data_IF_464049555926
#
_entry.id   IF_464049555926
#
_cell.length_a   1.000
_cell.length_b   1.000
_cell.length_c   1.000
_cell.angle_alpha   90.00
_cell.angle_beta   90.00
_cell.angle_gamma   90.00
#
_symmetry.space_group_name_H-M   'P 1'
#
loop_
_entity.id
_entity.type
_entity.pdbx_description
1 polymer ?
#
# COMPACT_ATOMS: atom_id res chain seq x y z
N UNK A 1 -30.12 -5.27 6.39
CA UNK A 1 -28.47 -6.40 6.61
C UNK A 1 -27.55 -5.48 5.85
N UNK A 2 -26.63 -5.16 6.98
CA UNK A 2 -25.62 -4.21 6.38
C UNK A 2 -24.47 -5.58 6.09
N UNK A 3 -23.86 -5.57 4.97
CA UNK A 3 -22.75 -6.38 4.92
C UNK A 3 -21.68 -5.59 5.14
N UNK A 4 -21.31 -5.70 6.42
CA UNK A 4 -20.10 -5.11 6.77
C UNK A 4 -19.16 -6.01 6.21
N UNK A 5 -18.55 -5.39 5.13
CA UNK A 5 -17.44 -6.03 4.79
C UNK A 5 -16.25 -6.49 5.75
N UNK A 6 -15.96 -7.36 5.89
CA UNK A 6 -14.84 -7.37 7.42
C UNK A 6 -13.38 -7.12 6.58
N UNK A 7 -13.03 -6.13 7.18
CA UNK A 7 -11.28 -5.79 6.41
C UNK A 7 -10.78 -6.71 5.99
N UNK A 8 -10.38 -6.41 4.73
CA UNK A 8 -9.39 -7.46 3.88
C UNK A 8 -9.09 -8.30 4.79
N UNK A 9 -9.05 -9.70 5.08
CA UNK A 9 -8.00 -10.34 5.87
C UNK A 9 -7.12 -10.51 5.30
N UNK A 10 -5.60 -10.11 6.34
CA UNK A 10 -4.45 -9.63 5.44
C UNK A 10 -3.96 -11.05 5.31
N UNK A 11 -4.42 -11.67 3.91
CA UNK A 11 -4.36 -13.31 4.08
C UNK A 11 -2.67 -13.28 3.94
N UNK A 12 -2.18 -14.10 5.20
CA UNK A 12 -1.17 -14.20 5.19
C UNK A 12 -0.26 -15.40 4.50
N UNK A 13 1.39 -14.70 3.89
CA UNK A 13 1.26 -15.34 2.58
C UNK A 13 1.97 -16.49 3.05
N UNK A 14 1.34 -17.50 1.67
CA UNK A 14 1.55 -19.21 1.95
C UNK A 14 3.07 -19.42 2.51
N UNK A 15 3.41 -20.32 3.51
CA UNK A 15 4.89 -20.94 3.32
C UNK A 15 5.56 -21.13 2.15
N UNK A 16 4.80 -21.76 1.10
CA UNK A 16 5.12 -21.78 -0.23
C UNK A 16 6.17 -20.67 -0.79
N UNK A 17 4.86 -19.70 -0.92
CA UNK A 17 5.33 -17.81 -1.39
C UNK A 17 6.68 -17.47 -0.66
N UNK A 18 6.57 -17.60 0.62
CA UNK A 18 7.87 -17.19 1.10
C UNK A 18 9.10 -18.13 0.62
N UNK A 19 9.02 -19.33 0.19
CA UNK A 19 10.06 -20.15 0.02
C UNK A 19 10.79 -19.99 -1.00
N UNK A 20 9.78 -19.72 -2.04
CA UNK A 20 9.92 -18.97 -3.42
C UNK A 20 10.65 -17.80 -3.40
N UNK A 21 10.19 -16.82 -2.84
CA UNK A 21 10.61 -15.62 -2.54
C UNK A 21 11.82 -15.24 -2.31
N UNK A 22 12.30 -15.56 -1.13
CA UNK A 22 13.66 -15.99 -0.75
C UNK A 22 14.87 -16.70 -1.62
N UNK A 23 14.07 -18.02 -2.03
CA UNK A 23 14.73 -18.84 -3.47
C UNK A 23 15.11 -18.02 -4.16
N UNK A 24 14.17 -17.21 -4.96
CA UNK A 24 14.73 -16.50 -6.21
C UNK A 24 15.67 -15.17 -5.42
N UNK A 25 15.10 -14.12 -4.74
CA UNK A 25 16.40 -13.40 -4.13
C UNK A 25 17.57 -14.23 -3.61
N UNK A 26 17.85 -15.27 -3.35
CA UNK A 26 19.01 -15.86 -3.12
C UNK A 26 20.15 -16.28 -4.56
N UNK A 27 19.15 -16.84 -5.59
CA UNK A 27 19.61 -16.84 -6.46
C UNK A 27 20.23 -15.66 -7.65
N UNK A 28 19.68 -14.20 -7.31
CA UNK A 28 19.88 -12.95 -7.62
C UNK A 28 21.00 -12.99 -6.97
N UNK A 29 21.12 -13.16 -5.55
CA UNK A 29 22.52 -12.66 -5.12
C UNK A 29 23.70 -13.51 -5.45
N UNK A 30 23.34 -14.63 -5.77
CA UNK A 30 24.72 -16.15 -6.60
C UNK A 30 24.61 -15.75 -7.76
N UNK A 31 23.69 -15.18 -8.86
CA UNK A 31 24.43 -14.66 -9.71
C UNK A 31 24.73 -12.94 -10.28
N UNK A 32 24.16 -12.39 -9.22
CA UNK A 32 25.19 -10.83 -9.16
C UNK A 32 26.36 -11.28 -9.64
N UNK A 33 27.29 -11.26 -9.17
CA UNK A 33 28.71 -11.56 -9.36
C UNK A 33 29.07 -11.53 -10.89
N UNK A 34 28.31 -12.54 -11.55
CA UNK A 34 28.68 -12.78 -12.92
C UNK A 34 28.74 -11.52 -13.49
N UNK A 35 27.82 -10.77 -13.50
CA UNK A 35 27.40 -9.09 -13.69
C UNK A 35 28.80 -8.32 -14.26
N UNK A 36 29.80 -8.51 -12.86
CA UNK A 36 30.99 -8.21 -12.75
C UNK A 36 32.18 -9.32 -13.02
N UNK A 37 32.05 -10.13 -14.03
CA UNK A 37 33.05 -10.92 -14.18
C UNK A 37 33.30 -11.48 -13.62
N UNK A 38 32.68 -12.12 -12.46
CA UNK A 38 32.70 -12.90 -10.62
C UNK A 38 32.38 -14.39 -10.80
N UNK A 39 32.79 -15.01 -10.12
CA UNK A 39 32.44 -16.49 -9.79
C UNK A 39 30.89 -16.26 -9.33
N UNK A 40 30.28 -17.47 -10.15
CA UNK A 40 28.80 -17.72 -9.06
C UNK A 40 29.13 -18.17 -8.00
N UNK A 41 28.70 -17.67 -6.77
CA UNK A 41 28.68 -17.61 -5.32
C UNK A 41 28.09 -18.98 -5.02
N UNK A 42 28.75 -20.20 -4.97
CA UNK A 42 28.01 -21.07 -5.10
C UNK A 42 27.41 -21.48 -3.59
N UNK A 43 27.61 -21.05 -2.80
CA UNK A 43 27.34 -20.82 -1.28
C UNK A 43 25.51 -21.09 -1.51
N UNK A 44 25.33 -19.56 -2.14
CA UNK A 44 24.32 -18.84 -2.54
C UNK A 44 23.28 -19.90 -3.55
N UNK A 45 23.96 -19.85 -4.08
CA UNK A 45 23.40 -21.24 -4.98
C UNK A 45 23.02 -22.48 -4.51
N UNK A 46 23.13 -23.40 -3.79
CA UNK A 46 23.50 -24.17 -3.05
C UNK A 46 22.11 -24.20 -1.86
N UNK A 47 22.10 -22.99 -1.67
CA UNK A 47 20.89 -22.59 -0.71
C UNK A 47 19.65 -21.68 -0.96
N UNK A 48 19.74 -21.32 -2.27
CA UNK A 48 18.57 -21.01 -3.53
C UNK A 48 18.13 -22.34 -3.67
N UNK A 49 18.83 -23.44 -4.22
CA UNK A 49 18.23 -24.76 -4.42
C UNK A 49 17.88 -25.61 -3.53
N UNK A 50 18.41 -25.09 -2.07
CA UNK A 50 17.89 -26.04 -0.63
C UNK A 50 16.34 -25.62 -0.41
N UNK A 51 16.15 -24.06 -0.56
CA UNK A 51 15.18 -23.49 -0.78
C UNK A 51 13.90 -23.71 -1.60
N UNK A 52 14.41 -23.71 -2.85
CA UNK A 52 13.36 -24.64 -3.74
C UNK A 52 12.79 -25.91 -3.48
N UNK A 53 13.64 -26.79 -2.77
CA UNK A 53 13.62 -28.02 -2.71
C UNK A 53 12.69 -28.40 -1.36
N UNK A 54 12.86 -27.52 -0.64
CA UNK A 54 12.04 -28.00 0.95
C UNK A 54 10.73 -26.89 0.78
N UNK A 55 10.50 -25.49 -0.36
CA UNK A 55 9.32 -25.19 -0.70
C UNK A 55 8.65 -26.24 -1.57
N UNK A 56 8.71 -27.01 -1.79
CA UNK A 56 7.42 -28.61 -2.46
C UNK A 56 7.90 -29.64 -1.44
N UNK A 57 9.06 -30.15 -1.16
CA UNK A 57 9.09 -31.36 -0.42
C UNK A 57 8.05 -31.28 1.08
N UNK A 58 8.64 -29.91 1.97
CA UNK A 58 8.09 -29.68 3.28
C UNK A 58 7.47 -28.01 3.36
N UNK A 59 6.47 -27.44 3.12
CA UNK A 59 6.94 -25.85 3.12
C UNK A 59 6.24 -26.10 4.49
N UNK A 60 5.69 -26.54 5.62
CA UNK A 60 5.56 -26.67 7.47
C UNK A 60 6.90 -25.92 7.56
N UNK A 61 8.12 -26.04 7.39
CA UNK A 61 9.53 -25.54 7.63
C UNK A 61 9.91 -24.36 7.95
N UNK A 62 8.77 -23.63 6.85
CA UNK A 62 9.12 -22.19 6.88
C UNK A 62 7.71 -21.37 7.61
N UNK A 63 7.03 -22.02 7.79
CA UNK A 63 5.66 -21.73 8.69
C UNK A 63 5.70 -20.57 9.82
N UNK A 64 7.23 -20.87 10.90
CA UNK A 64 7.46 -19.88 11.72
C UNK A 64 8.39 -18.92 11.15
N UNK A 65 9.12 -19.00 10.42
CA UNK A 65 10.06 -17.65 9.40
C UNK A 65 8.99 -16.79 8.94
N UNK A 66 7.70 -17.88 8.28
CA UNK A 66 7.30 -16.89 6.71
C UNK A 66 5.87 -16.19 8.07
N UNK A 67 5.60 -16.29 9.49
CA UNK A 67 4.89 -15.69 10.21
C UNK A 67 5.61 -14.32 10.88
N UNK A 68 6.76 -14.78 11.05
CA UNK A 68 7.46 -13.56 11.68
C UNK A 68 7.68 -12.44 10.95
N UNK A 69 8.03 -12.58 9.72
CA UNK A 69 8.11 -12.17 8.77
C UNK A 69 6.99 -11.54 7.84
N UNK A 70 5.68 -11.75 7.87
CA UNK A 70 4.55 -11.58 7.59
C UNK A 70 4.20 -9.92 8.78
N UNK A 71 4.40 -10.31 9.70
CA UNK A 71 4.61 -9.62 11.09
C UNK A 71 4.66 -8.40 10.94
N UNK A 72 6.14 -8.76 10.12
CA UNK A 72 7.05 -7.71 10.28
C UNK A 72 6.64 -6.79 9.08
N UNK A 73 6.37 -7.56 7.94
CA UNK A 73 5.87 -6.17 6.93
C UNK A 73 4.52 -5.47 7.44
N UNK A 74 3.66 -6.04 8.17
CA UNK A 74 2.11 -5.55 8.58
C UNK A 74 2.94 -4.05 9.11
N UNK A 75 4.04 -4.73 10.35
CA UNK A 75 4.74 -3.01 11.39
C UNK A 75 5.25 -2.30 10.06
N UNK A 76 5.88 -2.77 9.07
CA UNK A 76 6.63 -2.03 8.13
C UNK A 76 5.34 -1.17 7.20
N UNK A 77 4.28 -1.77 6.76
CA UNK A 77 2.95 -1.09 6.29
C UNK A 77 2.35 -0.09 7.26
N UNK A 78 2.44 0.20 8.79
CA UNK A 78 1.79 0.64 9.58
C UNK A 78 2.90 2.04 9.55
N UNK A 79 4.18 2.28 9.01
CA UNK A 79 4.78 3.27 9.42
C UNK A 79 5.11 3.54 7.47
N UNK A 80 4.89 3.39 6.73
CA UNK A 80 5.36 3.24 5.20
C UNK A 80 3.91 4.05 5.23
N UNK A 81 2.92 3.10 5.15
CA UNK A 81 1.61 4.14 5.05
C UNK A 81 1.25 5.40 5.41
N UNK A 82 1.42 5.77 6.44
CA UNK A 82 1.65 7.49 7.15
C UNK A 82 2.18 7.96 6.57
N UNK A 83 3.47 7.35 6.12
CA UNK A 83 4.86 8.03 5.50
C UNK A 83 3.99 8.48 3.61
N UNK A 84 3.92 7.90 3.21
CA UNK A 84 3.26 7.37 1.83
C UNK A 84 2.12 8.88 1.55
N UNK A 85 1.17 8.74 2.67
CA UNK A 85 -0.19 9.22 2.90
C UNK A 85 0.41 10.93 2.87
N UNK A 86 1.14 10.73 3.91
CA UNK A 86 1.94 12.35 4.20
C UNK A 86 2.64 12.93 2.76
N UNK A 87 3.49 12.34 1.99
CA UNK A 87 3.89 12.53 0.95
C UNK A 87 3.49 13.11 -0.19
N UNK A 88 2.15 12.09 -0.27
CA UNK A 88 1.07 12.48 -1.41
C UNK A 88 0.01 13.82 -0.42
N UNK A 89 0.07 13.89 1.05
CA UNK A 89 -0.28 15.44 1.15
C UNK A 89 0.55 16.40 0.83
N UNK A 90 1.79 16.51 1.32
CA UNK A 90 2.45 17.37 1.18
C UNK A 90 2.91 17.72 -0.62
N UNK A 91 2.77 17.04 -1.63
CA UNK A 91 3.28 17.16 -2.79
C UNK A 91 2.10 17.58 -3.60
N UNK A 92 0.50 16.49 -3.33
CA UNK A 92 -0.31 17.06 -4.17
C UNK A 92 -1.30 17.99 -3.20
N UNK A 93 -1.94 17.53 -2.47
CA UNK A 93 -2.97 18.24 -1.81
C UNK A 93 -2.51 19.53 -1.25
N UNK A 94 -1.53 19.68 -0.66
CA UNK A 94 -1.15 21.21 0.15
C UNK A 94 -0.84 21.86 -1.04
N UNK A 95 0.09 21.96 -2.09
CA UNK A 95 0.47 22.93 -3.02
C UNK A 95 -0.69 23.17 -3.88
N UNK A 96 -1.98 22.47 -4.22
CA UNK A 96 -2.83 22.70 -4.85
C UNK A 96 -3.90 23.50 -4.38
N UNK A 97 -3.83 23.32 -2.74
CA UNK A 97 -4.33 24.30 -1.65
C UNK A 97 -3.82 25.83 -1.64
N UNK A 98 -2.62 25.81 -1.69
CA UNK A 98 -1.61 26.51 -1.71
C UNK A 98 -1.57 27.72 -3.21
N UNK A 99 -1.89 27.36 -3.74
CA UNK A 99 -2.00 27.63 -5.07
C UNK A 99 -3.84 28.13 -5.26
N UNK A 100 -4.35 27.32 -5.26
CA UNK A 100 -5.98 27.72 -4.84
C UNK A 100 -5.92 29.45 -3.77
N UNK A 101 -5.19 29.46 -2.99
CA UNK A 101 -5.32 30.49 -1.92
C UNK A 101 -4.36 31.72 -2.55
N UNK A 102 -3.40 31.67 -3.30
CA UNK A 102 -2.27 32.40 -3.92
C UNK A 102 -3.24 32.90 -4.83
N UNK A 103 -4.20 32.21 -5.70
CA UNK A 103 -5.36 32.67 -7.01
C UNK A 103 -6.35 33.31 -6.48
N UNK A 104 -6.41 33.20 -5.01
CA UNK A 104 -7.76 33.79 -4.18
C UNK A 104 -8.85 33.14 -4.79
N UNK A 105 -9.12 32.13 -5.40
CA UNK A 105 -9.77 31.17 -5.89
C UNK A 105 -10.45 30.58 -4.74
N UNK A 106 -11.69 30.87 -3.87
CA UNK A 106 -12.43 30.37 -2.53
C UNK A 106 -13.74 29.83 -2.88
N UNK A 107 -13.32 28.39 -3.00
CA UNK A 107 -14.04 27.55 -3.86
C UNK A 107 -14.98 27.09 -2.98
N UNK A 108 -14.96 26.64 -1.93
CA UNK A 108 -15.68 26.69 -0.94
C UNK A 108 -16.30 27.74 0.12
N UNK A 109 -16.41 29.35 -0.47
CA UNK A 109 -16.68 30.44 0.01
C UNK A 109 -16.51 30.36 1.70
N UNK A 110 -15.26 30.40 2.05
CA UNK A 110 -14.81 29.45 3.67
C UNK A 110 -14.90 31.63 4.06
N UNK A 111 -14.89 32.24 3.31
CA UNK A 111 -14.72 33.75 3.90
C UNK A 111 -16.19 34.41 4.16
N UNK A 112 -15.73 34.20 5.26
CA UNK A 112 -17.01 35.25 6.19
C UNK A 112 -17.49 36.74 5.56
N UNK A 113 -18.81 36.53 5.34
CA UNK A 113 -19.16 37.88 4.90
C UNK A 113 -20.43 38.43 5.99
N UNK A 114 -19.90 39.50 6.20
CA UNK A 114 -21.08 40.38 6.80
C UNK A 114 -22.24 41.00 6.52
N UNK A 115 -22.38 41.00 5.26
CA UNK A 115 -23.54 41.13 4.67
C UNK A 115 -24.19 40.30 4.25
N UNK A 116 -23.95 39.29 4.02
CA UNK A 116 -24.89 38.20 3.22
C UNK A 116 -25.61 38.54 4.40
N UNK A 117 -27.36 38.30 3.98
CA UNK A 117 -28.76 38.38 4.94
C UNK A 117 -28.36 36.35 5.03
N UNK A 118 -28.52 35.43 4.71
CA UNK A 118 -28.02 34.32 4.79
C UNK A 118 -26.80 33.17 3.72
N UNK A 119 -26.26 32.61 4.48
CA UNK A 119 -25.96 31.82 3.73
C UNK A 119 -26.17 30.51 2.69
N UNK A 120 -27.09 30.15 3.37
CA UNK A 120 -28.27 29.12 2.78
C UNK A 120 -28.26 29.17 1.21
N UNK A 121 -27.50 28.17 0.53
CA UNK A 121 -27.49 28.47 -1.10
C UNK A 121 -28.80 27.72 -1.40
N UNK A 122 -29.42 28.21 -1.77
CA UNK A 122 -31.00 27.49 -2.20
C UNK A 122 -30.14 27.15 -4.02
N UNK A 123 -31.51 25.92 -3.63
CA UNK A 123 -31.15 25.30 -4.86
C UNK A 123 -31.75 25.12 -6.25
N UNK A 124 -31.47 25.56 -7.35
CA UNK A 124 -32.13 25.56 -8.33
C UNK A 124 -32.77 24.32 -8.99
N UNK A 125 -32.56 23.27 -8.26
CA UNK A 125 -33.29 22.00 -8.99
C UNK A 125 -33.85 20.97 -7.46
N UNK A 126 -35.06 20.86 -7.33
CA UNK A 126 -35.79 20.16 -6.71
C UNK A 126 -35.77 18.61 -6.23
N UNK A 127 -35.12 18.20 -5.06
CA UNK A 127 -34.31 16.38 -5.17
C UNK A 127 -35.59 15.87 -5.82
N UNK A 128 -34.82 15.24 -6.57
CA UNK A 128 -35.41 13.81 -7.89
C UNK A 128 -36.25 13.09 -6.25
N UNK A 129 -36.97 11.72 -6.88
CA UNK A 129 -37.49 10.93 -6.35
C UNK A 129 -36.69 10.31 -5.45
N UNK A 130 -37.06 9.97 -4.53
CA UNK A 130 -35.87 9.06 -3.53
C UNK A 130 -35.26 7.70 -4.11
N UNK A 131 -36.20 6.82 -5.01
CA UNK A 131 -36.39 5.77 -5.76
C UNK A 131 -35.12 5.72 -6.57
N UNK A 132 -33.99 6.65 -6.79
CA UNK A 132 -33.03 6.79 -7.54
C UNK A 132 -31.64 7.64 -6.80
N UNK A 133 -31.38 7.42 -5.75
CA UNK A 133 -30.68 7.77 -4.91
C UNK A 133 -29.72 7.10 -5.05
N UNK A 134 -29.65 5.79 -5.68
CA UNK A 134 -28.03 5.67 -5.33
C UNK A 134 -28.02 4.44 -6.72
#
# INVERSE_FOLDING_TARGET
MFDNQSYADAKVSSERSFALTFGAVLLLVSLWPLLSGGSIRLWAAFLSAGFFILAFARPAIFALPNRYWSRLGILLGHIVSPVVMTLLYAVVVLPTGLFLRAAGIDKMNRRFDKSATSYWIERDEQPGAMDRQF
#
